data_IF_140534043542
#
_entry.id   IF_140534043542
#
_cell.length_a   1.000
_cell.length_b   1.000
_cell.length_c   1.000
_cell.angle_alpha   90.00
_cell.angle_beta   90.00
_cell.angle_gamma   90.00
#
_symmetry.space_group_name_H-M   'P 1'
#
loop_
_entity.id
_entity.type
_entity.pdbx_description
1 polymer ?
#
# COMPACT_ATOMS: atom_id res chain seq x y z
N UNK A 1 -2.13 -10.98 33.30
CA UNK A 1 -2.15 -11.99 32.19
C UNK A 1 -1.49 -10.86 30.80
N UNK A 2 -0.23 -10.49 30.38
CA UNK A 2 0.54 -9.59 29.28
C UNK A 2 0.30 -10.13 27.94
N UNK A 3 -0.63 -10.36 27.54
CA UNK A 3 -0.63 -10.97 26.23
C UNK A 3 -0.61 -9.65 24.78
N UNK A 4 0.20 -8.79 25.29
CA UNK A 4 0.07 -7.63 23.93
C UNK A 4 0.07 -7.72 22.76
N UNK A 5 -1.05 -7.61 22.01
CA UNK A 5 -1.46 -8.48 20.70
C UNK A 5 -0.35 -7.81 19.68
N UNK A 6 0.99 -7.94 19.43
CA UNK A 6 1.13 -8.05 17.71
C UNK A 6 0.28 -8.55 16.71
N UNK A 7 0.16 -7.97 15.79
CA UNK A 7 -0.41 -8.73 14.22
C UNK A 7 0.52 -9.91 14.60
N UNK A 8 -0.31 -10.71 13.86
CA UNK A 8 0.16 -12.30 13.64
C UNK A 8 0.55 -12.33 12.58
N UNK A 9 1.98 -12.82 12.17
CA UNK A 9 2.78 -13.43 11.43
C UNK A 9 2.72 -13.49 10.00
N UNK A 10 1.24 -14.08 9.96
CA UNK A 10 0.29 -14.27 8.65
C UNK A 10 0.13 -13.18 8.28
N UNK A 11 -1.18 -12.53 8.90
CA UNK A 11 -1.33 -11.16 8.74
C UNK A 11 0.08 -10.09 8.12
N UNK A 12 1.14 -10.44 8.80
CA UNK A 12 2.44 -9.22 8.42
C UNK A 12 2.76 -9.47 6.74
N UNK A 13 2.34 -11.16 6.73
CA UNK A 13 2.96 -11.56 5.58
C UNK A 13 2.26 -11.00 3.88
N UNK A 14 0.85 -10.87 4.56
CA UNK A 14 -0.14 -10.79 3.64
C UNK A 14 0.25 -9.21 2.99
N UNK A 15 0.05 -8.30 4.29
CA UNK A 15 0.10 -6.87 4.88
C UNK A 15 1.66 -6.58 3.08
N UNK A 16 2.69 -7.20 3.64
CA UNK A 16 3.73 -6.77 3.00
C UNK A 16 3.91 -7.53 1.28
N UNK A 17 3.16 -8.32 1.35
CA UNK A 17 3.20 -8.85 -0.30
C UNK A 17 2.04 -8.16 -0.73
N UNK A 18 1.29 -7.27 -0.16
CA UNK A 18 0.13 -6.49 -1.02
C UNK A 18 0.86 -5.26 -1.15
N UNK A 19 1.84 -4.46 -0.54
CA UNK A 19 2.19 -3.09 -0.45
C UNK A 19 3.42 -3.11 -1.53
N UNK A 20 4.22 -4.29 -1.51
CA UNK A 20 5.03 -4.49 -2.83
C UNK A 20 4.66 -4.56 -4.22
N UNK A 21 3.28 -5.20 -4.42
CA UNK A 21 2.69 -5.32 -5.88
C UNK A 21 2.05 -3.54 -5.81
N UNK A 22 1.64 -3.22 -5.02
CA UNK A 22 1.14 -1.41 -5.21
C UNK A 22 2.56 -0.69 -5.52
N UNK A 23 3.34 -1.06 -4.79
CA UNK A 23 4.77 -0.10 -4.99
C UNK A 23 5.42 -0.77 -6.38
N UNK A 24 5.26 -2.01 -7.32
CA UNK A 24 5.54 -2.20 -8.16
C UNK A 24 4.51 -1.73 -9.75
N UNK A 25 3.30 -1.13 -9.07
CA UNK A 25 2.60 -0.75 -10.13
C UNK A 25 2.97 0.82 -10.05
N UNK A 26 3.12 1.57 -8.79
CA UNK A 26 3.36 2.85 -8.65
C UNK A 26 4.43 3.00 -9.95
N UNK A 27 5.95 2.34 -9.45
CA UNK A 27 6.98 2.56 -10.49
C UNK A 27 6.62 2.19 -11.63
N UNK A 28 5.96 1.30 -12.19
CA UNK A 28 5.45 1.22 -13.42
C UNK A 28 4.57 2.58 -13.78
N UNK A 29 4.14 3.31 -12.99
CA UNK A 29 3.12 4.01 -13.69
C UNK A 29 3.80 5.69 -14.04
N UNK A 30 4.98 5.98 -12.85
CA UNK A 30 5.87 6.39 -12.66
C UNK A 30 6.73 6.32 -14.04
N UNK A 31 7.21 5.67 -14.42
CA UNK A 31 8.08 5.14 -15.53
C UNK A 31 7.37 5.40 -17.15
N UNK A 32 6.03 5.13 -16.96
CA UNK A 32 5.16 5.42 -18.11
C UNK A 32 5.19 6.70 -18.31
N UNK A 33 4.75 7.81 -16.75
CA UNK A 33 4.25 9.35 -17.25
C UNK A 33 5.91 9.75 -17.25
N UNK A 34 6.79 9.20 -17.14
CA UNK A 34 8.19 9.96 -17.63
C UNK A 34 8.39 9.88 -18.85
N UNK A 35 7.57 8.75 -19.89
CA UNK A 35 7.79 8.63 -21.64
C UNK A 35 6.28 9.77 -22.14
N UNK A 36 5.49 9.40 -21.34
CA UNK A 36 4.44 10.67 -21.35
C UNK A 36 3.75 11.60 -20.27
N UNK A 37 3.99 12.69 -20.08
CA UNK A 37 3.32 13.29 -18.94
C UNK A 37 1.91 13.85 -18.93
N UNK A 38 1.65 13.92 -20.37
CA UNK A 38 0.74 14.74 -20.67
C UNK A 38 -0.82 13.69 -20.28
N UNK A 39 0.12 12.65 -19.96
CA UNK A 39 -1.23 10.99 -19.88
C UNK A 39 -2.43 11.37 -18.83
N UNK A 40 -3.50 11.88 -19.04
CA UNK A 40 -4.90 11.97 -17.94
C UNK A 40 -4.65 10.92 -17.25
N UNK A 41 -4.80 9.59 -18.18
CA UNK A 41 -4.80 8.33 -17.27
C UNK A 41 -4.36 7.47 -16.83
N UNK A 42 -2.71 8.01 -16.63
CA UNK A 42 -1.92 7.26 -16.54
C UNK A 42 -1.52 8.64 -15.11
N UNK A 43 -1.69 9.68 -15.24
CA UNK A 43 -1.71 10.73 -13.68
C UNK A 43 -2.83 10.02 -12.87
N UNK A 44 -3.71 9.84 -13.14
CA UNK A 44 -5.39 8.90 -12.31
C UNK A 44 -4.68 8.06 -11.98
N UNK A 45 -4.62 6.52 -12.86
CA UNK A 45 -4.02 5.59 -12.21
C UNK A 45 -2.96 5.56 -11.06
N UNK A 46 -1.54 6.91 -11.39
CA UNK A 46 -0.89 6.80 -10.19
C UNK A 46 -1.70 7.64 -8.92
N UNK A 47 -2.01 8.62 -9.15
CA UNK A 47 -2.92 8.88 -7.78
C UNK A 47 -4.26 7.62 -7.21
N UNK A 48 -4.37 6.66 -7.98
CA UNK A 48 -5.23 5.86 -7.37
C UNK A 48 -4.54 4.14 -6.61
N UNK A 49 -3.08 3.66 -7.45
CA UNK A 49 -2.46 3.53 -6.50
C UNK A 49 -1.78 4.37 -5.82
N UNK A 50 -1.74 5.16 -5.25
CA UNK A 50 -0.98 6.17 -4.12
C UNK A 50 -1.72 5.87 -3.06
N UNK A 51 -3.34 6.14 -3.25
CA UNK A 51 -4.27 6.12 -2.10
C UNK A 51 -4.34 4.42 -1.69
N UNK A 52 -4.43 3.52 -2.48
CA UNK A 52 -4.80 2.27 -2.25
C UNK A 52 -3.56 1.92 -1.27
N UNK A 53 -2.22 2.06 -1.24
CA UNK A 53 -1.26 1.97 -0.49
C UNK A 53 -1.33 3.18 0.66
N UNK A 54 -2.13 4.01 0.99
CA UNK A 54 -2.25 4.71 2.08
C UNK A 54 -3.23 4.38 3.02
N UNK A 55 -4.46 3.56 2.15
CA UNK A 55 -5.62 2.87 2.96
C UNK A 55 -4.86 1.91 3.44
N UNK A 56 -4.49 0.85 2.75
CA UNK A 56 -3.37 -0.53 3.43
C UNK A 56 -2.21 -0.31 4.61
N UNK A 57 -2.03 1.08 4.74
CA UNK A 57 -0.88 1.24 5.58
C UNK A 57 -1.87 1.82 6.91
N UNK A 58 -3.24 2.52 6.81
CA UNK A 58 -3.74 2.79 7.56
C UNK A 58 -4.89 1.61 7.84
N UNK A 59 -4.78 0.90 7.36
CA UNK A 59 -5.27 -0.53 8.07
C UNK A 59 -4.73 -1.24 8.58
N UNK A 60 -3.49 -1.19 8.27
CA UNK A 60 -2.03 -1.73 9.18
C UNK A 60 -1.96 -1.49 10.79
N UNK A 61 -1.68 -0.04 10.77
CA UNK A 61 -1.60 0.37 12.01
C UNK A 61 -2.89 0.54 12.46
N UNK A 62 -4.30 0.68 12.41
CA UNK A 62 -5.66 0.56 12.89
C UNK A 62 -5.40 -0.93 13.46
N UNK A 63 -5.43 -1.97 13.10
CA UNK A 63 -5.17 -3.66 13.09
C UNK A 63 -3.70 -3.64 14.22
N UNK A 64 -2.58 -3.10 14.12
CA UNK A 64 -1.54 -3.12 15.37
C UNK A 64 -2.28 -2.07 16.44
N UNK A 65 -2.94 -1.14 16.54
CA UNK A 65 -3.64 -0.53 17.25
C UNK A 65 -4.83 -0.80 17.91
N UNK A 66 -5.62 -1.68 17.53
CA UNK A 66 -6.96 -1.41 17.99
C UNK A 66 -6.26 -3.00 18.71
N UNK A 67 -5.34 -3.42 19.05
CA UNK A 67 -4.77 -5.10 19.27
C UNK A 67 -3.86 -4.72 20.55
N UNK A 68 -3.45 -3.12 20.89
CA UNK A 68 -2.92 -2.75 21.56
C UNK A 68 -3.85 -2.52 23.13
#
# INVERSE_FOLDING_TARGET
ARGRGRLDTATVRVIERNLRIIDRAIRGAQSALAADPANSYLNLHLAQEMRRKLELLRQAATLAGARS
#
